data_IF_894388665361
#
_entry.id   IF_894388665361
#
_cell.length_a   1.000
_cell.length_b   1.000
_cell.length_c   1.000
_cell.angle_alpha   90.00
_cell.angle_beta   90.00
_cell.angle_gamma   90.00
#
_symmetry.space_group_name_H-M   'P 1'
#
loop_
_entity.id
_entity.type
_entity.pdbx_description
1 polymer ?
#
# COMPACT_ATOMS: atom_id res chain seq x y z
N UNK A 1 8.73 -0.50 10.62
CA UNK A 1 7.65 0.63 10.55
C UNK A 1 7.56 1.13 8.87
N UNK A 2 6.43 0.83 8.40
CA UNK A 2 6.26 0.23 6.23
C UNK A 2 5.69 1.31 6.19
N UNK A 3 6.18 1.99 5.05
CA UNK A 3 5.35 3.11 4.12
C UNK A 3 4.55 2.91 2.97
N UNK A 4 3.26 3.15 2.36
CA UNK A 4 3.32 2.48 1.08
C UNK A 4 2.63 3.90 0.83
N UNK A 5 3.28 4.08 -0.80
CA UNK A 5 2.49 5.32 -1.78
C UNK A 5 1.06 5.84 -1.94
N UNK A 6 0.66 6.47 -2.27
CA UNK A 6 -0.73 6.84 -3.06
C UNK A 6 -0.38 8.38 -4.04
N UNK A 7 -0.53 7.70 -5.54
CA UNK A 7 -0.30 8.82 -6.02
C UNK A 7 -1.77 9.86 -6.29
N UNK A 8 -1.36 11.66 -5.91
CA UNK A 8 -2.02 12.29 -6.78
C UNK A 8 -1.52 13.81 -7.02
N UNK A 9 -2.09 14.23 -8.16
CA UNK A 9 -1.66 15.45 -9.03
C UNK A 9 -0.52 15.70 -9.13
N UNK A 10 0.10 15.54 -10.25
CA UNK A 10 1.13 16.46 -10.88
C UNK A 10 0.59 18.01 -11.39
N UNK A 11 1.81 18.95 -10.84
CA UNK A 11 1.34 20.22 -11.00
C UNK A 11 2.64 21.02 -11.57
N UNK A 12 2.70 22.34 -12.36
CA UNK A 12 3.85 23.08 -12.46
C UNK A 12 3.44 24.79 -11.75
N UNK A 13 4.59 24.78 -11.20
CA UNK A 13 4.48 26.06 -10.22
C UNK A 13 5.60 26.83 -11.22
N UNK A 14 5.68 28.33 -10.89
CA UNK A 14 6.59 28.90 -10.94
C UNK A 14 6.91 29.83 -9.85
N UNK A 15 8.95 29.72 -10.07
CA UNK A 15 9.47 29.61 -8.81
C UNK A 15 10.23 30.88 -9.28
N UNK A 16 10.53 31.72 -8.80
CA UNK A 16 11.51 32.86 -9.40
C UNK A 16 11.72 32.92 -10.69
N UNK A 17 9.82 33.06 -11.94
CA UNK A 17 10.41 32.94 -12.92
C UNK A 17 10.41 32.08 -13.73
N UNK A 18 10.88 31.12 -12.87
CA UNK A 18 10.92 29.59 -13.71
C UNK A 18 9.94 28.57 -13.80
N UNK A 19 9.51 27.91 -14.30
CA UNK A 19 8.18 26.84 -14.13
C UNK A 19 9.32 25.61 -13.64
N UNK A 20 8.11 25.33 -12.61
CA UNK A 20 9.10 24.18 -11.77
C UNK A 20 8.15 22.60 -11.58
N UNK A 21 8.58 21.57 -12.13
CA UNK A 21 7.17 20.84 -11.57
C UNK A 21 7.47 20.38 -10.19
N UNK A 22 6.26 19.99 -9.87
CA UNK A 22 6.11 19.65 -8.48
C UNK A 22 5.00 18.73 -8.51
N UNK A 23 5.24 17.41 -7.41
CA UNK A 23 4.07 16.28 -7.86
C UNK A 23 3.96 16.06 -6.29
N UNK A 24 2.60 15.59 -5.67
CA UNK A 24 2.61 15.39 -4.52
C UNK A 24 2.33 13.57 -4.62
N UNK A 25 2.60 13.06 -3.39
CA UNK A 25 2.02 11.96 -2.65
C UNK A 25 2.25 11.66 -1.47
N UNK A 26 1.13 10.77 -1.39
CA UNK A 26 0.50 10.41 -0.22
C UNK A 26 1.52 9.04 0.58
N UNK A 27 2.01 9.05 1.84
CA UNK A 27 3.01 8.29 1.63
C UNK A 27 1.56 7.93 3.38
N UNK A 28 1.39 6.43 3.27
CA UNK A 28 0.76 6.02 4.87
C UNK A 28 1.69 4.75 4.82
N UNK A 29 1.77 5.12 6.69
CA UNK A 29 2.25 4.26 7.40
C UNK A 29 1.21 3.34 7.92
N UNK A 30 1.24 2.73 8.78
CA UNK A 30 0.02 1.34 9.67
C UNK A 30 -0.84 2.58 10.35
N UNK A 31 -0.43 3.75 10.91
CA UNK A 31 -0.46 4.91 12.02
C UNK A 31 -1.29 5.97 11.47
N UNK A 32 -0.36 6.52 10.31
CA UNK A 32 -0.95 7.85 10.19
C UNK A 32 -0.28 8.02 8.31
N UNK A 33 -1.06 9.06 7.85
CA UNK A 33 -0.24 9.74 6.25
C UNK A 33 0.22 10.73 6.46
N UNK A 34 1.28 10.84 5.72
CA UNK A 34 1.62 11.85 5.70
C UNK A 34 2.31 12.47 4.33
N UNK A 35 1.72 13.83 3.63
CA UNK A 35 1.90 14.21 2.11
C UNK A 35 3.15 14.63 2.04
N UNK A 36 3.93 14.05 0.60
CA UNK A 36 5.07 14.19 0.43
C UNK A 36 4.96 15.41 -1.19
N UNK A 37 5.82 16.21 -1.02
CA UNK A 37 6.25 17.33 -2.29
C UNK A 37 7.06 16.83 -3.23
N UNK A 38 7.28 16.02 -3.95
CA UNK A 38 8.20 15.80 -5.02
C UNK A 38 8.71 16.87 -5.91
N UNK A 39 9.80 18.07 -6.09
CA UNK A 39 10.28 18.99 -6.59
C UNK A 39 11.49 18.59 -7.82
N UNK A 40 11.05 19.23 -8.73
CA UNK A 40 12.06 18.73 -10.70
C UNK A 40 11.65 17.38 -10.58
N UNK A 41 13.33 17.07 -10.88
CA UNK A 41 13.68 15.76 -10.85
C UNK A 41 12.68 14.52 -10.40
N UNK A 42 12.71 14.75 -8.87
CA UNK A 42 11.53 13.89 -8.25
C UNK A 42 10.13 14.12 -8.61
N UNK A 43 9.42 14.96 -9.34
CA UNK A 43 8.20 15.07 -9.24
C UNK A 43 8.55 14.36 -10.57
N UNK A 44 9.14 14.30 -11.50
CA UNK A 44 8.90 12.98 -13.06
C UNK A 44 9.45 11.80 -12.79
N UNK A 45 9.76 11.06 -11.29
CA UNK A 45 9.98 9.79 -10.78
C UNK A 45 7.99 9.39 -10.97
N UNK A 46 8.43 7.84 -11.66
CA UNK A 46 7.43 7.08 -11.50
C UNK A 46 7.54 6.65 -9.85
N UNK A 47 6.19 7.01 -9.43
CA UNK A 47 5.74 6.28 -7.98
C UNK A 47 4.48 5.88 -8.18
N UNK A 48 4.60 4.45 -8.14
CA UNK A 48 3.20 3.43 -8.41
C UNK A 48 2.18 3.92 -6.37
N UNK A 49 1.13 3.30 -7.20
CA UNK A 49 0.58 3.06 -5.95
C UNK A 49 0.71 1.87 -5.24
N UNK A 50 0.73 1.91 -3.83
CA UNK A 50 1.64 0.72 -3.73
C UNK A 50 2.96 0.00 -3.21
N UNK A 51 3.36 1.23 -3.63
CA UNK A 51 5.07 0.77 -3.45
C UNK A 51 5.60 1.15 -2.35
N UNK A 52 6.29 0.80 -1.83
CA UNK A 52 6.75 0.81 -0.37
C UNK A 52 8.15 2.10 -1.06
N UNK A 53 8.21 3.21 -0.35
CA UNK A 53 9.13 4.01 -0.35
C UNK A 53 10.27 4.33 0.78
N UNK A 54 11.66 4.27 0.81
CA UNK A 54 12.39 5.23 1.94
C UNK A 54 12.59 6.58 1.08
N UNK A 55 12.34 7.27 1.93
CA UNK A 55 12.82 9.57 1.85
C UNK A 55 13.61 9.76 2.64
N UNK A 56 14.83 10.06 2.40
CA UNK A 56 16.05 10.71 3.32
C UNK A 56 16.39 12.31 3.22
N UNK A 57 16.52 12.90 4.35
CA UNK A 57 16.96 14.07 3.98
C UNK A 57 15.84 15.38 3.29
N UNK A 58 14.83 15.61 3.77
CA UNK A 58 13.64 15.68 3.89
C UNK A 58 13.32 17.06 4.97
N UNK A 59 12.65 18.20 4.06
CA UNK A 59 12.29 19.35 5.35
C UNK A 59 10.90 19.08 5.72
N UNK A 60 10.76 19.19 7.20
CA UNK A 60 9.25 18.73 7.59
C UNK A 60 8.46 20.43 7.39
N UNK A 61 7.18 20.44 6.58
CA UNK A 61 6.54 21.77 6.90
C UNK A 61 5.44 21.49 7.90
N UNK A 62 4.70 22.72 8.78
CA UNK A 62 3.39 22.49 9.17
C UNK A 62 2.64 23.82 9.15
N UNK A 63 1.40 23.54 7.78
CA UNK A 63 0.93 24.49 7.53
C UNK A 63 -0.94 24.20 7.86
N UNK A 64 -1.43 25.00 8.91
CA UNK A 64 -2.62 24.64 9.46
C UNK A 64 -2.88 23.75 10.00
N UNK A 65 -2.03 23.23 11.09
CA UNK A 65 -1.88 22.03 12.13
C UNK A 65 -1.33 21.11 11.03
N UNK A 66 -1.13 20.88 9.95
CA UNK A 66 -0.85 19.75 9.05
C UNK A 66 0.34 19.68 9.03
N UNK A 67 1.05 18.56 9.42
CA UNK A 67 2.12 18.20 8.88
C UNK A 67 2.59 17.92 7.67
N UNK A 68 3.53 18.55 6.76
CA UNK A 68 3.93 17.85 5.16
C UNK A 68 4.99 17.79 5.14
N UNK A 69 5.92 16.94 3.95
CA UNK A 69 7.43 16.95 3.72
C UNK A 69 7.46 17.20 2.98
N UNK A 70 8.90 17.86 2.36
CA UNK A 70 9.37 18.04 0.81
C UNK A 70 10.42 17.85 0.55
N UNK A 71 11.07 17.25 -0.57
CA UNK A 71 12.42 16.91 -1.10
C UNK A 71 13.20 18.28 -1.19
N UNK A 72 14.54 18.01 -0.77
CA UNK A 72 15.52 18.59 -1.03
C UNK A 72 16.56 18.68 -2.32
N UNK A 73 17.72 19.30 -2.30
CA UNK A 73 18.60 19.11 -2.69
C UNK A 73 19.71 17.80 -2.79
N UNK A 74 19.33 17.74 -1.59
CA UNK A 74 20.12 16.20 -0.77
C UNK A 74 19.61 15.03 -0.63
N UNK A 75 17.96 14.88 -1.31
CA UNK A 75 17.27 13.81 -0.71
C UNK A 75 17.66 12.68 -1.64
N UNK A 76 17.21 11.81 -0.70
CA UNK A 76 17.43 10.18 -1.64
C UNK A 76 16.00 9.69 -1.36
N UNK A 77 15.37 8.85 -2.65
CA UNK A 77 14.49 8.50 -2.78
C UNK A 77 14.62 6.94 -3.27
N UNK A 78 14.76 5.68 -2.52
CA UNK A 78 14.74 4.48 -2.69
C UNK A 78 13.74 3.77 -2.67
N UNK A 79 13.18 2.70 -3.34
CA UNK A 79 12.14 1.75 -3.47
C UNK A 79 12.50 0.62 -2.84
N UNK A 80 11.73 0.04 -1.92
CA UNK A 80 12.42 -0.76 -0.90
C UNK A 80 11.38 -1.94 -1.04
N UNK A 81 11.44 -3.27 -0.49
CA UNK A 81 10.67 -4.29 -0.98
C UNK A 81 9.86 -4.25 0.15
N UNK A 82 8.94 -4.99 -0.22
CA UNK A 82 7.21 -5.05 0.62
C UNK A 82 7.68 -5.52 1.96
N UNK A 83 7.23 -5.36 3.32
CA UNK A 83 8.07 -6.04 4.15
C UNK A 83 6.93 -7.12 4.58
N UNK A 84 8.00 -8.65 4.69
CA UNK A 84 6.90 -9.82 4.85
C UNK A 84 6.89 -9.84 6.13
N UNK A 85 5.98 -8.73 6.64
CA UNK A 85 5.44 -9.09 7.92
C UNK A 85 4.22 -9.70 7.54
N UNK A 86 4.04 -10.64 7.83
CA UNK A 86 2.57 -11.69 7.46
C UNK A 86 1.52 -11.44 8.88
N UNK A 87 0.82 -10.36 8.66
CA UNK A 87 -0.66 -10.46 9.35
C UNK A 87 -1.38 -11.42 9.62
N UNK A 88 -0.76 -12.27 10.37
CA UNK A 88 -2.56 -13.15 10.89
C UNK A 88 -3.63 -12.61 11.01
N UNK A 89 -5.05 -13.01 10.67
CA UNK A 89 -5.99 -12.16 10.60
C UNK A 89 -6.92 -13.41 10.92
N UNK A 90 -7.75 -13.99 11.92
CA UNK A 90 -8.94 -14.43 12.39
C UNK A 90 -10.08 -13.95 11.70
N UNK A 91 -10.26 -12.46 11.52
CA UNK A 91 -11.40 -11.68 11.23
C UNK A 91 -11.80 -11.64 10.08
N UNK A 92 -11.82 -12.51 9.06
CA UNK A 92 -12.33 -12.42 7.66
C UNK A 92 -14.25 -11.74 7.70
N UNK A 93 -14.19 -11.17 7.24
CA UNK A 93 -15.40 -10.33 7.48
C UNK A 93 -16.68 -11.08 6.05
N UNK A 94 -16.20 -10.90 5.11
CA UNK A 94 -16.61 -11.16 3.97
C UNK A 94 -15.54 -11.53 2.63
N UNK A 95 -16.00 -12.77 2.05
CA UNK A 95 -15.22 -12.89 0.94
C UNK A 95 -16.35 -13.20 -0.68
N UNK A 96 -15.48 -13.07 -1.88
CA UNK A 96 -16.29 -12.88 -3.15
C UNK A 96 -15.31 -13.73 -4.03
N UNK A 97 -15.72 -14.48 -4.60
CA UNK A 97 -14.81 -15.48 -5.36
C UNK A 97 -15.01 -15.24 -7.04
N UNK A 98 -14.79 -14.47 -7.71
CA UNK A 98 -14.67 -14.10 -8.82
C UNK A 98 -13.85 -14.62 -9.73
N UNK A 99 -14.26 -14.57 -11.61
CA UNK A 99 -13.65 -15.42 -12.39
C UNK A 99 -12.34 -15.47 -12.50
N UNK A 100 -11.69 -14.06 -11.99
CA UNK A 100 -10.22 -13.72 -11.94
C UNK A 100 -9.35 -13.33 -10.58
N UNK A 101 -10.18 -13.58 -9.35
CA UNK A 101 -9.98 -13.34 -8.14
C UNK A 101 -10.87 -13.68 -6.88
N UNK A 102 -10.18 -13.46 -6.03
CA UNK A 102 -10.76 -13.73 -4.29
C UNK A 102 -10.76 -12.07 -4.29
N UNK A 103 -11.88 -11.82 -3.37
CA UNK A 103 -11.97 -10.59 -3.06
C UNK A 103 -12.37 -10.79 -1.34
N UNK A 104 -11.40 -10.45 -0.21
CA UNK A 104 -11.56 -10.74 1.36
C UNK A 104 -11.93 -9.14 1.94
N UNK A 105 -12.89 -9.12 2.72
CA UNK A 105 -13.01 -8.16 3.90
C UNK A 105 -12.54 -8.51 5.29
N UNK A 106 -11.41 -7.63 5.45
CA UNK A 106 -11.12 -8.17 6.93
C UNK A 106 -11.56 -7.13 7.77
N UNK A 107 -11.79 -7.02 9.17
CA UNK A 107 -11.50 -6.76 10.07
C UNK A 107 -10.36 -6.83 10.83
N UNK A 108 -10.21 -5.30 10.61
CA UNK A 108 -8.57 -4.71 10.84
C UNK A 108 -8.67 -3.54 11.79
N UNK A 109 -9.53 -3.69 12.72
CA UNK A 109 -10.01 -2.79 13.74
C UNK A 109 -10.72 -1.62 13.57
N UNK A 110 -10.44 -0.79 12.39
CA UNK A 110 -10.74 0.04 12.02
C UNK A 110 -11.44 0.82 10.64
N UNK A 111 -10.87 -0.07 9.28
CA UNK A 111 -10.60 0.45 8.11
C UNK A 111 -11.05 -0.61 7.02
N UNK A 112 -11.84 -1.52 7.63
CA UNK A 112 -12.43 -3.13 6.77
C UNK A 112 -11.98 -3.13 5.32
N UNK A 113 -10.37 -3.14 5.40
CA UNK A 113 -10.03 -2.75 3.89
C UNK A 113 -10.21 -4.41 3.20
N UNK A 114 -10.52 -4.26 1.87
CA UNK A 114 -10.96 -4.70 1.06
C UNK A 114 -9.60 -5.11 0.27
N UNK A 115 -8.70 -6.24 0.38
CA UNK A 115 -8.04 -7.32 -0.82
C UNK A 115 -8.70 -8.05 -1.76
N UNK A 116 -7.73 -7.95 -2.59
CA UNK A 116 -8.23 -8.42 -4.42
C UNK A 116 -6.68 -9.42 -4.20
N UNK A 117 -7.04 -10.57 -4.08
CA UNK A 117 -5.65 -11.76 -4.65
C UNK A 117 -6.01 -12.20 -5.53
N UNK A 118 -5.44 -12.17 -6.77
CA UNK A 118 -5.35 -12.85 -8.40
C UNK A 118 -5.60 -14.20 -8.30
N UNK A 119 -6.16 -14.71 -8.72
CA UNK A 119 -6.40 -16.29 -8.96
C UNK A 119 -4.87 -16.81 -9.34
N UNK A 120 -3.85 -16.36 -10.59
CA UNK A 120 -2.82 -16.72 -10.72
C UNK A 120 -1.81 -16.83 -9.68
N UNK A 121 -1.94 -15.99 -8.58
CA UNK A 121 -1.36 -15.99 -7.95
C UNK A 121 -1.45 -17.00 -6.25
N UNK A 122 -2.78 -17.53 -6.37
CA UNK A 122 -3.18 -18.10 -5.64
C UNK A 122 -2.89 -19.39 -6.33
N UNK A 123 -2.95 -19.83 -7.33
CA UNK A 123 -2.42 -21.21 -7.69
C UNK A 123 -0.82 -21.69 -8.07
N UNK A 124 -0.20 -20.34 -7.92
CA UNK A 124 1.29 -20.31 -7.58
C UNK A 124 2.06 -20.48 -6.51
N UNK A 125 1.50 -20.23 -5.26
CA UNK A 125 1.04 -20.53 -4.13
C UNK A 125 0.70 -21.46 -3.70
N UNK A 126 -0.31 -22.32 -4.20
CA UNK A 126 -0.66 -23.74 -3.87
C UNK A 126 -0.69 -24.32 -4.32
N UNK A 127 0.37 -24.48 -5.28
CA UNK A 127 1.28 -25.75 -5.73
C UNK A 127 0.06 -26.29 -7.08
N UNK A 128 -1.22 -26.14 -7.56
CA UNK A 128 -2.24 -26.77 -8.42
C UNK A 128 -1.48 -26.86 -9.69
N UNK A 129 -0.66 -27.77 -10.01
CA UNK A 129 -0.47 -28.53 -11.46
C UNK A 129 -2.07 -28.39 -12.48
N UNK A 130 -2.30 -27.88 -13.72
CA UNK A 130 -2.69 -27.69 -14.12
C UNK A 130 -4.30 -28.35 -15.01
N UNK A 131 -4.58 -29.43 -13.78
CA UNK A 131 -5.69 -30.34 -13.29
C UNK A 131 -6.52 -30.35 -12.66
N UNK A 132 -6.54 -29.32 -11.38
CA UNK A 132 -7.41 -28.97 -10.39
C UNK A 132 -8.88 -28.85 -10.90
N UNK A 133 -9.18 -29.68 -10.90
CA UNK A 133 -10.92 -29.81 -11.47
C UNK A 133 -11.62 -29.73 -10.34
N UNK A 134 -12.39 -28.21 -9.59
CA UNK A 134 -13.80 -28.10 -9.07
C UNK A 134 -13.42 -28.26 -7.78
N UNK A 135 -12.44 -27.82 -7.15
CA UNK A 135 -12.55 -27.16 -5.64
C UNK A 135 -11.40 -26.67 -5.04
N UNK A 136 -11.03 -25.43 -5.57
CA UNK A 136 -10.57 -25.13 -4.28
C UNK A 136 -11.43 -25.11 -2.66
N UNK A 137 -10.92 -25.87 -2.05
CA UNK A 137 -11.36 -25.99 -0.78
C UNK A 137 -10.29 -25.54 -0.42
N UNK A 138 -10.27 -23.90 0.09
CA UNK A 138 -9.41 -23.04 0.78
C UNK A 138 -9.62 -23.63 1.97
N UNK A 139 -9.24 -24.29 2.71
CA UNK A 139 -9.66 -25.37 3.91
C UNK A 139 -8.69 -23.86 4.70
N UNK A 140 -9.60 -23.07 4.77
CA UNK A 140 -8.88 -22.05 6.16
C UNK A 140 -9.26 -22.85 7.64
N UNK A 141 -8.18 -23.63 8.12
CA UNK A 141 -8.33 -24.19 9.36
C UNK A 141 -8.62 -23.50 10.36
N UNK A 142 -9.80 -22.93 10.67
CA UNK A 142 -10.66 -22.67 12.25
C UNK A 142 -10.33 -23.46 12.81
N UNK A 143 -9.23 -23.93 13.84
CA UNK A 143 -8.71 -24.49 14.98
C UNK A 143 -9.90 -24.20 16.00
N UNK A 144 -11.05 -24.74 16.14
CA UNK A 144 -12.11 -24.50 17.28
C UNK A 144 -11.61 -25.24 18.47
N UNK A 145 -11.13 -24.24 19.32
CA UNK A 145 -11.41 -24.30 20.79
C UNK A 145 -12.84 -23.90 21.26
N UNK A 146 -13.58 -24.67 20.89
CA UNK A 146 -14.76 -24.89 22.01
C UNK A 146 -14.48 -25.40 23.31
N UNK A 147 -14.45 -24.45 24.09
CA UNK A 147 -14.78 -24.91 25.65
C UNK A 147 -16.08 -23.80 25.98
N UNK A 148 -17.27 -24.78 25.80
CA UNK A 148 -18.09 -24.03 26.97
C UNK A 148 -18.07 -24.31 28.41
N UNK A 149 -18.26 -23.60 29.02
CA UNK A 149 -18.40 -23.55 30.30
C UNK A 149 -18.98 -21.86 30.75
#
# INVERSE_FOLDING_TARGET
RQNCATKEIARTVSVGGRDVKVKSITLKDGTSKCKVSLWRDFAEKEVGKGQHLKITDVVVQTYNSEKSVSTTGRTEVETVKAPSQLKLTENIMAENMEENGLSLIIDDGEAYPAYRISLNKITAFVNCEENCSWNILVVVFLSSYITNL
#
